data_IF_662587370661
#
_entry.id   IF_662587370661
#
_cell.length_a   1.000
_cell.length_b   1.000
_cell.length_c   1.000
_cell.angle_alpha   90.00
_cell.angle_beta   90.00
_cell.angle_gamma   90.00
#
_symmetry.space_group_name_H-M   'P 1'
#
loop_
_entity.id
_entity.type
_entity.pdbx_description
1 polymer ?
#
# COMPACT_ATOMS: atom_id res chain seq x y z
N UNK A 1 -19.83 -13.29 -4.35
CA UNK A 1 -19.41 -11.73 -3.52
C UNK A 1 -17.67 -10.95 -3.83
N UNK A 2 -17.27 -10.73 -4.56
CA UNK A 2 -16.41 -10.31 -5.44
C UNK A 2 -15.70 -9.33 -4.05
N UNK A 3 -14.59 -9.94 -2.94
CA UNK A 3 -13.99 -8.62 -2.18
C UNK A 3 -12.47 -8.59 -2.11
N UNK A 4 -12.15 -7.69 -1.94
CA UNK A 4 -10.66 -7.70 -1.39
C UNK A 4 -10.34 -8.53 -0.23
N UNK A 5 -9.64 -9.45 0.00
CA UNK A 5 -8.80 -9.87 1.01
C UNK A 5 -7.58 -9.60 1.34
N UNK A 6 -6.98 -9.95 2.59
CA UNK A 6 -5.71 -9.60 3.14
C UNK A 6 -5.05 -10.14 2.15
N UNK A 7 -5.37 -11.77 2.16
CA UNK A 7 -4.19 -12.58 1.52
C UNK A 7 -4.31 -12.14 -0.16
N UNK A 8 -5.23 -11.31 -0.67
CA UNK A 8 -5.10 -10.58 -1.96
C UNK A 8 -4.04 -9.61 -1.96
N UNK A 9 -4.20 -8.81 -0.77
CA UNK A 9 -3.38 -7.74 -0.65
C UNK A 9 -1.67 -7.87 -0.52
N UNK A 10 -1.64 -9.05 0.71
CA UNK A 10 -0.05 -9.33 0.46
C UNK A 10 0.07 -10.41 -0.81
N UNK A 11 -0.60 -10.71 -1.67
CA UNK A 11 -0.29 -11.57 -2.59
C UNK A 11 0.17 -10.54 -3.67
N UNK A 12 0.13 -9.27 -3.65
CA UNK A 12 0.49 -8.38 -4.63
C UNK A 12 1.64 -7.89 -4.31
N UNK A 13 2.40 -7.78 -3.17
CA UNK A 13 3.66 -7.28 -2.87
C UNK A 13 4.71 -8.06 -3.26
N UNK A 14 5.86 -7.32 -4.03
CA UNK A 14 6.98 -8.38 -4.86
C UNK A 14 7.78 -9.42 -3.49
N UNK A 15 8.54 -10.36 -4.30
CA UNK A 15 9.42 -10.65 -3.29
C UNK A 15 10.23 -9.41 -2.60
N UNK A 16 10.62 -9.69 -1.63
CA UNK A 16 11.33 -8.66 -0.65
C UNK A 16 11.20 -7.05 -1.04
N UNK A 17 10.17 -7.11 -1.39
CA UNK A 17 9.18 -5.74 -1.57
C UNK A 17 8.38 -4.84 -0.40
N UNK A 18 9.14 -5.06 0.93
CA UNK A 18 9.41 -4.66 1.49
C UNK A 18 10.35 -4.01 2.41
N UNK A 19 10.64 -2.67 2.37
CA UNK A 19 11.70 -2.17 2.99
C UNK A 19 10.93 -0.94 4.22
N UNK A 20 12.05 -0.84 5.25
CA UNK A 20 11.75 -0.48 6.58
C UNK A 20 13.07 1.03 6.45
N UNK A 21 12.77 1.86 6.44
CA UNK A 21 13.77 2.96 6.88
C UNK A 21 13.85 3.46 8.05
N UNK A 22 14.37 3.79 8.88
CA UNK A 22 14.41 4.81 10.07
C UNK A 22 14.69 6.45 9.64
N UNK A 23 13.84 7.27 10.13
CA UNK A 23 14.03 8.49 10.02
C UNK A 23 14.10 9.18 11.34
N UNK A 24 15.29 9.49 11.26
CA UNK A 24 15.88 10.29 12.68
C UNK A 24 15.96 9.25 14.17
N UNK A 25 15.46 9.57 15.16
CA UNK A 25 15.08 8.92 15.95
C UNK A 25 14.34 8.23 16.57
N UNK A 26 12.76 8.36 16.01
CA UNK A 26 11.94 8.68 16.12
C UNK A 26 10.94 7.70 15.40
N UNK A 27 11.25 8.19 14.06
CA UNK A 27 10.09 7.10 13.22
C UNK A 27 11.01 6.17 12.57
N UNK A 28 9.70 5.26 12.09
CA UNK A 28 10.45 4.40 11.10
C UNK A 28 9.11 4.33 10.00
N UNK A 29 9.83 4.63 8.75
CA UNK A 29 8.73 4.24 7.54
C UNK A 29 9.20 3.17 6.98
N UNK A 30 7.93 2.54 6.48
CA UNK A 30 8.20 1.80 5.90
C UNK A 30 7.18 1.13 4.01
N UNK A 31 8.01 1.13 3.60
CA UNK A 31 7.24 1.45 2.24
C UNK A 31 6.66 -0.31 1.11
N UNK A 32 6.03 -0.44 0.89
CA UNK A 32 5.54 -1.53 0.26
C UNK A 32 5.41 -1.33 -1.58
N UNK A 33 6.26 -2.01 -2.05
CA UNK A 33 6.06 -2.50 -3.47
C UNK A 33 5.50 -3.32 -4.16
N UNK A 34 4.20 -3.18 -4.87
CA UNK A 34 3.41 -3.47 -5.38
C UNK A 34 3.87 -4.12 -7.00
N UNK A 35 3.20 -5.60 -7.50
CA UNK A 35 3.62 -6.07 -9.07
C UNK A 35 3.20 -5.19 -9.80
N UNK A 36 2.40 -3.98 -9.48
CA UNK A 36 1.61 -3.24 -10.55
C UNK A 36 2.87 -1.65 -10.54
N UNK A 37 4.42 -2.18 -9.45
CA UNK A 37 5.47 -0.65 -9.27
C UNK A 37 4.86 -0.25 -8.65
N UNK A 38 3.87 -0.09 -8.34
CA UNK A 38 2.84 1.23 -7.22
C UNK A 38 3.73 0.94 -6.08
N UNK A 39 4.00 2.19 -5.14
CA UNK A 39 4.34 2.29 -3.14
C UNK A 39 3.53 2.72 -2.48
N UNK A 40 2.90 1.76 -1.79
CA UNK A 40 1.97 2.12 -0.81
C UNK A 40 3.32 2.23 0.38
N UNK A 41 3.27 3.48 1.24
CA UNK A 41 3.95 3.87 2.59
C UNK A 41 3.14 3.73 4.04
N UNK A 42 3.75 3.39 4.91
CA UNK A 42 3.21 4.09 6.35
C UNK A 42 4.59 4.36 7.57
N UNK A 43 4.14 4.65 8.21
CA UNK A 43 4.30 5.06 9.34
C UNK A 43 4.45 4.84 10.76
N UNK A 44 5.46 4.52 11.68
CA UNK A 44 4.94 4.51 12.93
C UNK A 44 6.24 5.26 13.89
N UNK A 45 5.74 6.01 14.99
CA UNK A 45 7.10 6.84 15.66
C UNK A 45 6.40 6.60 17.04
N UNK A 46 7.36 6.77 17.92
CA UNK A 46 7.81 7.00 19.21
C UNK A 46 7.71 8.01 20.06
N UNK A 47 7.29 8.49 20.93
CA UNK A 47 7.42 9.55 22.12
C UNK A 47 8.89 9.98 22.15
N UNK A 48 9.48 8.86 22.86
CA UNK A 48 11.05 8.85 23.29
C UNK A 48 11.89 7.84 22.70
N UNK A 49 13.06 8.59 22.34
CA UNK A 49 13.79 8.15 21.19
C UNK A 49 14.54 6.86 22.03
N UNK A 50 14.98 7.63 23.57
CA UNK A 50 15.37 6.18 24.35
C UNK A 50 14.98 4.95 24.31
N UNK A 51 13.57 4.95 24.29
CA UNK A 51 12.57 3.67 24.42
C UNK A 51 12.17 2.94 23.43
N UNK A 52 12.95 3.44 22.47
CA UNK A 52 12.33 2.93 20.77
C UNK A 52 12.50 1.25 20.90
N UNK A 53 12.10 0.91 20.04
CA UNK A 53 11.40 -0.45 19.67
C UNK A 53 11.58 -0.51 18.00
N UNK A 54 12.22 -1.06 17.72
CA UNK A 54 12.63 -1.80 16.22
C UNK A 54 11.89 -2.31 15.88
N UNK A 55 11.09 -3.31 16.58
CA UNK A 55 11.01 -4.43 15.50
C UNK A 55 9.26 -4.05 16.25
N UNK A 56 8.72 -3.49 17.14
CA UNK A 56 7.29 -2.82 17.04
C UNK A 56 6.99 -2.04 16.15
N UNK A 57 7.72 -0.95 16.27
CA UNK A 57 7.99 0.13 15.15
C UNK A 57 7.57 0.04 13.53
N UNK A 58 8.36 -1.06 12.76
CA UNK A 58 8.48 -2.26 11.79
C UNK A 58 6.88 -2.41 11.46
N UNK A 59 6.83 -3.37 12.89
CA UNK A 59 5.48 -4.39 12.37
C UNK A 59 4.32 -2.67 12.24
N UNK A 60 4.13 -1.80 13.15
CA UNK A 60 2.98 -0.33 13.18
C UNK A 60 3.52 -0.24 11.74
N UNK A 61 4.33 0.22 11.34
CA UNK A 61 4.57 1.04 9.72
C UNK A 61 4.51 0.11 8.96
N UNK A 62 4.42 -1.12 8.89
CA UNK A 62 4.20 -2.03 7.76
C UNK A 62 2.59 -2.24 7.90
N UNK A 63 1.85 -2.19 8.96
CA UNK A 63 0.17 -2.61 9.17
C UNK A 63 -0.57 -1.30 8.36
N UNK A 64 0.48 0.00 9.03
CA UNK A 64 0.04 1.22 8.47
C UNK A 64 -0.17 1.12 6.95
N UNK A 65 0.82 0.45 6.14
CA UNK A 65 1.07 0.87 4.47
C UNK A 65 0.10 -0.09 4.15
N UNK A 66 -0.11 -1.26 4.88
CA UNK A 66 -0.94 -2.22 4.17
C UNK A 66 -2.10 -1.60 4.61
N UNK A 67 -2.91 -1.18 5.29
CA UNK A 67 -3.90 -0.87 5.56
C UNK A 67 -4.34 0.31 4.23
N UNK A 68 -3.47 0.87 3.94
CA UNK A 68 -3.45 1.75 3.27
C UNK A 68 -3.73 1.25 1.65
N UNK A 69 -4.01 -0.18 1.23
CA UNK A 69 -3.89 -0.53 0.12
C UNK A 69 -5.25 -0.74 -0.62
N UNK A 70 -5.92 -0.85 1.07
CA UNK A 70 -7.32 -1.05 0.76
C UNK A 70 -8.29 -0.35 -0.20
N UNK A 71 -8.29 0.85 0.17
CA UNK A 71 -9.00 1.88 -0.76
C UNK A 71 -8.94 2.29 -1.91
N UNK A 72 -7.28 2.06 -3.05
CA UNK A 72 -7.06 1.71 -3.77
C UNK A 72 -7.48 0.68 -4.55
N UNK A 73 -7.46 -0.52 -3.68
CA UNK A 73 -7.46 -1.66 -4.17
C UNK A 73 -8.88 -2.18 -4.65
N UNK A 74 -10.09 -1.53 -3.51
CA UNK A 74 -11.28 -1.26 -3.43
C UNK A 74 -11.85 -0.65 -4.63
N UNK A 75 -11.12 0.31 -5.05
CA UNK A 75 -11.48 1.40 -6.32
C UNK A 75 -11.33 0.47 -7.16
N UNK A 76 -10.04 -0.31 -7.55
CA UNK A 76 -9.70 -0.75 -8.80
C UNK A 76 -10.64 -1.61 -9.06
N UNK A 77 -10.89 -2.57 -7.71
CA UNK A 77 -11.95 -3.67 -8.33
C UNK A 77 -13.33 -3.07 -8.45
N UNK A 78 -13.74 -1.82 -7.70
CA UNK A 78 -14.62 -1.53 -8.53
C UNK A 78 -14.91 -1.25 -9.65
N UNK A 79 -13.50 -0.04 -10.39
CA UNK A 79 -14.05 -0.14 -12.04
C UNK A 79 -13.81 -0.87 -12.38
N UNK A 80 -13.16 -2.28 -12.69
CA UNK A 80 -13.07 -3.43 -12.99
C UNK A 80 -14.36 -4.30 -13.35
N UNK A 81 -14.95 -3.82 -12.08
CA UNK A 81 -16.73 -4.06 -12.00
C UNK A 81 -17.64 -3.68 -13.00
N UNK A 82 -17.65 -2.40 -12.62
CA UNK A 82 -18.21 -1.28 -13.69
C UNK A 82 -18.12 -1.34 -15.24
N UNK A 83 -16.80 -1.57 -15.42
CA UNK A 83 -16.13 -1.51 -17.05
C UNK A 83 -16.67 -3.39 -17.46
N UNK A 84 -16.45 -3.99 -17.01
CA UNK A 84 -17.47 -5.56 -17.41
C UNK A 84 -18.60 -5.39 -17.73
N UNK A 85 -19.28 -4.30 -16.79
CA UNK A 85 -20.79 -4.12 -17.03
C UNK A 85 -21.44 -3.42 -18.05
N UNK A 86 -20.22 -2.69 -18.04
CA UNK A 86 -20.23 -1.35 -19.26
C UNK A 86 -19.46 -1.53 -20.14
N UNK A 87 -19.85 -2.26 -21.59
CA UNK A 87 -18.51 -2.00 -22.28
C UNK A 87 -18.13 -0.49 -22.97
N UNK A 88 -18.87 0.81 -22.69
CA UNK A 88 -19.53 1.55 -23.80
C UNK A 88 -18.49 2.88 -22.57
N UNK A 89 -17.65 2.29 -21.89
CA UNK A 89 -16.76 2.80 -20.82
C UNK A 89 -15.84 3.64 -21.36
N UNK A 90 -15.53 5.65 -21.36
CA UNK A 90 -14.46 6.18 -21.82
C UNK A 90 -12.95 5.48 -21.60
N UNK A 91 -12.19 5.86 -22.21
CA UNK A 91 -10.47 5.18 -22.14
C UNK A 91 -10.25 6.47 -21.05
N UNK A 92 -9.79 6.03 -19.44
CA UNK A 92 -9.87 6.84 -18.25
C UNK A 92 -8.01 7.27 -18.04
N UNK A 93 -7.58 6.94 -19.09
CA UNK A 93 -6.44 7.46 -19.28
C UNK A 93 -5.67 8.23 -20.35
N UNK A 94 -5.25 9.74 -20.39
CA UNK A 94 -4.10 10.44 -21.01
C UNK A 94 -3.02 10.22 -20.95
N UNK A 95 -2.02 9.85 -22.32
CA UNK A 95 -0.66 9.97 -22.24
C UNK A 95 -0.59 11.51 -21.75
N UNK A 96 0.10 12.02 -20.52
CA UNK A 96 0.62 12.76 -20.36
C UNK A 96 2.17 13.19 -21.06
N UNK A 97 2.38 12.83 -21.86
CA UNK A 97 3.78 13.23 -22.65
C UNK A 97 3.60 14.58 -22.90
N UNK A 98 4.54 15.55 -22.38
CA UNK A 98 4.83 17.02 -21.95
C UNK A 98 6.10 17.14 -21.84
#
# INVERSE_FOLDING_TARGET
MQVITVEFLTSEIVPNGVTFTRLGAKLTHCQIETKSGFVFTGESACVDPSRYNQAMGEKIAYQNALDKMWEPYGLWLSKVLHDKNNPDSPELLGDNNS
#
